data_IF_083787766491
#
_entry.id   IF_083787766491
#
_cell.length_a   1.000
_cell.length_b   1.000
_cell.length_c   1.000
_cell.angle_alpha   90.00
_cell.angle_beta   90.00
_cell.angle_gamma   90.00
#
_symmetry.space_group_name_H-M   'P 1'
#
loop_
_entity.id
_entity.type
_entity.pdbx_description
1 polymer ?
#
# COMPACT_ATOMS: atom_id res chain seq x y z
N UNK A 1 12.05 6.58 27.74
CA UNK A 1 10.91 6.97 26.98
C UNK A 1 11.28 6.25 25.73
N UNK A 2 10.33 5.31 24.97
CA UNK A 2 11.21 5.16 23.76
C UNK A 2 10.41 6.03 22.81
N UNK A 3 11.17 6.77 21.91
CA UNK A 3 10.98 7.96 20.96
C UNK A 3 10.19 7.17 19.81
N UNK A 4 8.70 7.52 19.82
CA UNK A 4 7.97 7.08 18.59
C UNK A 4 8.75 7.30 17.19
N UNK A 5 7.44 6.55 16.51
CA UNK A 5 8.12 7.05 14.66
C UNK A 5 8.81 8.26 14.49
N UNK A 6 7.75 9.14 14.57
CA UNK A 6 8.25 10.88 14.46
C UNK A 6 9.34 11.54 15.30
N UNK A 7 9.84 11.38 16.54
CA UNK A 7 10.95 11.31 16.84
C UNK A 7 12.00 10.72 15.95
N UNK A 8 11.92 9.45 16.15
CA UNK A 8 12.99 8.89 14.65
C UNK A 8 13.36 8.93 13.66
N UNK A 9 11.83 9.60 13.10
CA UNK A 9 12.38 10.33 11.66
C UNK A 9 12.78 11.54 11.52
N UNK A 10 12.55 12.32 12.12
CA UNK A 10 12.87 13.66 12.75
C UNK A 10 14.29 13.46 12.79
N UNK A 11 15.05 12.64 13.95
CA UNK A 11 16.23 12.37 14.34
C UNK A 11 16.53 11.83 13.30
N UNK A 12 16.64 11.41 12.23
CA UNK A 12 16.84 10.82 11.23
C UNK A 12 17.67 12.03 9.77
N UNK A 13 16.35 12.32 9.64
CA UNK A 13 16.19 13.71 8.33
C UNK A 13 17.33 14.55 9.52
N UNK A 14 17.71 14.98 10.35
CA UNK A 14 18.09 16.35 11.04
C UNK A 14 19.45 15.63 11.29
N UNK A 15 19.82 14.53 11.83
CA UNK A 15 21.19 14.13 11.82
C UNK A 15 21.98 14.28 10.35
N UNK A 16 21.55 13.55 9.34
CA UNK A 16 21.49 13.98 8.10
C UNK A 16 22.17 15.29 7.23
N UNK A 17 21.31 16.43 7.47
CA UNK A 17 20.89 17.81 7.39
C UNK A 17 22.25 17.69 8.22
N UNK A 18 22.16 17.39 9.45
CA UNK A 18 23.47 18.27 10.25
C UNK A 18 24.95 17.62 9.96
N UNK A 19 24.88 16.17 9.30
CA UNK A 19 26.10 15.68 8.61
C UNK A 19 26.82 16.71 7.03
N UNK A 20 25.86 16.95 6.67
CA UNK A 20 26.12 17.54 5.33
C UNK A 20 26.63 18.93 5.59
N UNK A 21 25.54 19.60 6.55
CA UNK A 21 26.72 20.73 6.97
C UNK A 21 28.04 21.07 7.67
N UNK A 22 28.06 19.95 8.91
CA UNK A 22 29.14 19.62 9.43
C UNK A 22 30.52 19.50 8.06
N UNK A 23 30.37 18.42 7.07
CA UNK A 23 31.03 18.44 6.35
C UNK A 23 31.55 19.29 4.68
N UNK A 24 30.53 20.19 5.03
CA UNK A 24 30.45 21.21 3.69
C UNK A 24 31.39 22.24 4.57
N UNK A 25 31.04 22.67 5.83
CA UNK A 25 32.10 23.11 6.27
C UNK A 25 33.25 23.25 6.50
N UNK A 26 33.37 21.97 7.13
CA UNK A 26 34.94 21.46 6.87
C UNK A 26 35.68 21.24 5.87
N UNK A 27 34.59 20.91 4.62
CA UNK A 27 35.04 20.75 3.29
C UNK A 27 35.83 22.32 2.82
N UNK A 28 34.97 23.39 2.80
CA UNK A 28 35.66 24.91 2.81
C UNK A 28 36.36 25.41 3.88
N UNK A 29 36.58 24.84 5.20
CA UNK A 29 37.69 25.19 5.87
C UNK A 29 38.97 24.79 5.08
N UNK A 30 38.86 22.93 4.93
CA UNK A 30 40.12 22.60 4.45
C UNK A 30 40.68 23.41 2.86
N UNK A 31 39.84 23.65 2.16
CA UNK A 31 39.77 23.73 0.71
C UNK A 31 40.47 25.40 0.99
N UNK A 32 40.52 26.15 2.14
CA UNK A 32 40.99 27.24 2.29
C UNK A 32 42.32 27.52 2.75
N UNK A 33 42.38 26.65 3.69
CA UNK A 33 43.64 26.60 4.74
C UNK A 33 44.44 26.06 3.63
N UNK A 34 44.41 24.74 2.70
CA UNK A 34 45.40 24.04 2.17
C UNK A 34 45.36 24.80 0.56
N UNK A 35 44.13 25.26 -0.17
CA UNK A 35 44.29 25.56 -1.53
C UNK A 35 44.59 26.93 -1.53
N UNK A 36 43.76 27.84 -0.31
CA UNK A 36 44.59 29.18 -0.77
C UNK A 36 45.95 29.82 -1.05
N UNK A 37 46.44 29.33 0.22
CA UNK A 37 48.14 29.29 0.99
C UNK A 37 48.81 28.61 -0.46
N UNK A 38 48.76 27.19 -0.41
CA UNK A 38 49.59 27.13 -1.77
C UNK A 38 49.22 27.37 -3.23
N UNK A 39 48.29 28.78 -3.39
CA UNK A 39 47.92 29.07 -4.37
C UNK A 39 48.36 30.52 -4.23
N UNK A 40 49.05 31.46 -3.06
CA UNK A 40 49.62 32.22 -3.08
C UNK A 40 50.83 32.11 -2.90
N UNK A 41 51.28 30.97 -2.29
CA UNK A 41 52.79 30.77 -2.63
C UNK A 41 53.45 30.40 -3.91
N UNK A 42 53.16 30.05 -4.95
CA UNK A 42 53.30 29.00 -6.02
C UNK A 42 53.22 30.53 -6.73
N UNK A 43 52.28 31.15 -6.79
CA UNK A 43 51.73 32.71 -7.89
C UNK A 43 53.22 33.67 -6.97
N UNK A 44 53.32 33.59 -5.75
CA UNK A 44 54.57 35.29 -5.47
C UNK A 44 56.11 33.79 -6.00
N UNK A 45 56.29 32.56 -5.36
CA UNK A 45 57.45 32.32 -6.56
C UNK A 45 57.69 32.74 -7.73
N UNK A 46 56.68 31.99 -8.64
CA UNK A 46 56.70 32.46 -10.05
C UNK A 46 56.70 34.11 -10.59
N UNK A 47 56.69 35.02 -9.60
CA UNK A 47 56.48 36.31 -9.74
C UNK A 47 57.74 36.51 -9.78
N UNK A 48 58.62 35.83 -8.87
CA UNK A 48 59.78 36.35 -7.99
C UNK A 48 61.06 35.76 -8.91
N UNK A 49 60.77 34.30 -9.38
CA UNK A 49 61.34 33.69 -10.78
C UNK A 49 61.44 34.93 -11.78
N UNK A 50 60.25 35.23 -12.47
CA UNK A 50 60.66 36.58 -13.59
C UNK A 50 61.49 37.20 -13.16
N UNK A 51 60.93 37.98 -12.23
CA UNK A 51 61.87 38.68 -11.28
C UNK A 51 63.58 38.66 -11.78
N UNK A 52 63.61 37.67 -11.34
CA UNK A 52 65.36 37.23 -11.17
C UNK A 52 65.88 37.20 -12.89
N UNK A 53 64.75 36.39 -13.33
CA UNK A 53 65.30 36.23 -15.00
C UNK A 53 65.29 37.70 -15.93
N UNK A 54 64.59 38.93 -15.70
CA UNK A 54 64.20 39.97 -16.18
C UNK A 54 66.16 40.48 -15.53
N UNK A 55 66.25 40.81 -14.65
CA UNK A 55 67.30 40.71 -13.74
C UNK A 55 68.94 40.69 -14.23
N UNK A 56 68.16 39.08 -14.66
CA UNK A 56 69.80 38.12 -15.38
C UNK A 56 69.82 38.98 -16.69
N UNK A 57 69.12 38.99 -17.27
CA UNK A 57 68.77 39.82 -18.77
C UNK A 57 69.48 41.13 -19.14
N UNK A 58 69.03 42.25 -18.63
CA UNK A 58 68.80 43.43 -17.87
C UNK A 58 70.77 43.44 -17.28
N UNK A 59 71.37 42.65 -16.76
CA UNK A 59 72.90 42.43 -16.51
C UNK A 59 73.80 41.68 -17.06
N UNK A 60 72.88 40.84 -18.25
CA UNK A 60 73.76 40.62 -19.26
C UNK A 60 73.88 41.68 -20.65
N UNK A 61 73.05 42.29 -20.52
CA UNK A 61 73.23 43.78 -21.03
C UNK A 61 74.43 44.78 -20.61
N UNK A 62 74.37 44.84 -19.81
CA UNK A 62 75.01 45.86 -18.88
C UNK A 62 76.80 45.36 -18.52
N UNK A 63 76.34 44.35 -18.03
CA UNK A 63 77.94 43.83 -17.25
C UNK A 63 78.09 43.92 -16.35
N UNK A 64 77.15 44.96 -15.76
CA UNK A 64 77.55 45.42 -13.69
C UNK A 64 76.11 45.62 -13.07
N UNK A 65 76.15 46.05 -11.89
CA UNK A 65 75.03 46.68 -11.22
C UNK A 65 74.80 48.46 -11.08
N UNK A 66 75.68 48.76 -12.05
CA UNK A 66 75.15 50.48 -12.11
C UNK A 66 74.04 50.66 -12.51
N UNK A 67 73.25 50.07 -13.81
CA UNK A 67 72.05 50.00 -13.69
C UNK A 67 71.04 50.48 -12.93
N UNK A 68 71.37 49.88 -11.85
CA UNK A 68 70.15 49.32 -10.38
C UNK A 68 70.54 50.80 -9.39
N UNK A 69 72.36 51.49 -9.29
CA UNK A 69 72.39 52.02 -8.36
C UNK A 69 72.05 53.38 -8.47
N UNK A 70 71.13 53.73 -7.81
CA UNK A 70 70.22 55.20 -7.65
C UNK A 70 68.84 54.87 -8.52
N UNK A 71 68.43 54.09 -8.86
CA UNK A 71 67.33 53.88 -10.47
C UNK A 71 65.96 52.74 -10.05
N UNK A 72 66.17 53.17 -8.79
CA UNK A 72 64.50 51.74 -8.18
C UNK A 72 63.54 51.69 -9.14
N UNK A 73 63.60 52.53 -9.78
CA UNK A 73 62.34 52.89 -11.38
C UNK A 73 61.72 51.57 -11.59
N UNK A 74 63.61 51.07 -12.33
CA UNK A 74 63.74 49.63 -13.91
C UNK A 74 62.95 48.58 -13.09
N UNK A 75 63.40 48.57 -11.79
CA UNK A 75 62.54 46.99 -11.36
C UNK A 75 61.19 47.27 -11.19
N UNK A 76 61.25 48.56 -10.77
CA UNK A 76 59.05 49.02 -10.86
C UNK A 76 58.22 48.88 -12.22
N UNK A 77 59.16 48.42 -12.86
CA UNK A 77 58.85 49.09 -14.76
C UNK A 77 58.63 47.65 -14.48
N UNK A 78 60.25 45.89 -14.94
CA UNK A 78 60.06 45.13 -15.20
C UNK A 78 58.83 44.46 -14.25
N UNK A 79 58.60 44.93 -13.08
CA UNK A 79 57.57 44.29 -12.66
C UNK A 79 56.11 44.31 -12.81
N UNK A 80 55.72 46.11 -13.34
CA UNK A 80 54.91 46.11 -13.82
C UNK A 80 54.05 45.58 -15.38
N UNK A 81 55.59 45.27 -16.18
CA UNK A 81 55.50 44.64 -17.36
C UNK A 81 54.57 43.42 -17.08
N UNK A 82 55.20 42.72 -16.19
CA UNK A 82 54.51 41.33 -15.94
C UNK A 82 53.08 41.67 -15.69
N UNK A 83 52.33 42.73 -14.57
CA UNK A 83 50.89 42.74 -14.96
C UNK A 83 50.43 43.43 -16.23
N UNK A 84 51.20 44.12 -16.97
CA UNK A 84 50.12 44.34 -18.64
C UNK A 84 50.08 42.92 -19.66
N UNK A 85 51.51 41.95 -19.21
CA UNK A 85 51.65 40.79 -19.87
C UNK A 85 50.01 39.84 -19.98
N UNK A 86 49.29 39.51 -20.66
CA UNK A 86 48.11 38.83 -20.11
C UNK A 86 48.01 37.85 -19.59
N UNK A 87 49.30 36.65 -20.50
CA UNK A 87 49.48 35.41 -20.20
C UNK A 87 49.94 35.29 -18.63
N UNK A 88 50.89 36.37 -18.00
CA UNK A 88 51.42 35.96 -16.84
C UNK A 88 50.23 36.81 -15.82
N UNK A 89 49.34 37.75 -16.27
CA UNK A 89 48.46 38.69 -15.27
C UNK A 89 47.57 37.35 -14.26
N UNK A 90 47.38 36.38 -14.84
CA UNK A 90 46.37 35.60 -14.18
C UNK A 90 46.93 34.60 -13.24
N UNK A 91 48.33 35.00 -12.83
CA UNK A 91 49.62 33.73 -12.04
C UNK A 91 50.23 35.00 -11.09
N UNK A 92 49.57 35.91 -11.23
CA UNK A 92 50.22 36.89 -10.05
C UNK A 92 49.23 36.96 -8.53
N UNK A 93 50.13 37.38 -7.88
CA UNK A 93 48.99 37.20 -6.64
C UNK A 93 47.99 38.65 -6.67
N UNK A 94 47.51 38.58 -5.72
CA UNK A 94 46.22 39.69 -5.57
C UNK A 94 47.34 40.66 -5.05
N UNK A 95 47.02 42.25 -4.74
CA UNK A 95 47.96 43.12 -4.58
C UNK A 95 48.54 43.12 -3.34
N UNK A 96 47.52 43.03 -2.33
CA UNK A 96 47.30 42.70 -0.67
C UNK A 96 48.46 41.59 -0.06
N UNK A 97 48.96 40.55 -1.07
CA UNK A 97 48.91 39.28 -0.83
C UNK A 97 50.59 38.54 -1.21
N UNK A 98 51.62 40.12 -1.64
CA UNK A 98 52.56 39.91 -2.66
C UNK A 98 53.45 40.08 -1.16
N UNK A 99 54.42 39.24 -1.66
CA UNK A 99 56.12 39.29 -1.06
C UNK A 99 56.36 40.50 -1.07
N UNK A 100 57.32 40.67 0.03
CA UNK A 100 58.41 42.36 -0.07
C UNK A 100 59.33 41.48 -0.69
N UNK A 101 60.48 42.07 -1.32
CA UNK A 101 61.52 41.70 -1.73
C UNK A 101 62.24 42.78 -2.07
N UNK A 102 64.06 42.27 -1.64
CA UNK A 102 65.21 42.89 -1.82
C UNK A 102 66.42 42.19 -3.04
N UNK A 103 66.62 43.09 -4.23
CA UNK A 103 67.89 42.76 -4.94
C UNK A 103 69.11 43.32 -4.43
N UNK A 104 69.67 42.44 -4.19
CA UNK A 104 71.20 42.63 -3.41
C UNK A 104 72.52 42.00 -4.17
N UNK A 105 73.48 42.57 -4.25
CA UNK A 105 74.60 41.85 -5.44
C UNK A 105 75.36 40.69 -4.28
N UNK A 106 76.56 40.30 -5.03
CA UNK A 106 77.06 39.11 -4.67
C UNK A 106 77.50 39.25 -3.01
N UNK A 107 77.53 40.80 -2.41
CA UNK A 107 78.27 40.61 -1.27
C UNK A 107 77.27 40.67 -0.33
N UNK A 108 75.82 40.78 -0.50
CA UNK A 108 74.70 41.07 0.15
C UNK A 108 74.38 42.60 0.20
N UNK A 109 74.94 44.00 0.01
CA UNK A 109 74.92 44.94 -0.30
C UNK A 109 73.28 44.76 -0.98
N UNK A 110 72.46 45.90 -0.27
CA UNK A 110 71.29 46.52 -0.81
C UNK A 110 71.08 46.91 -2.21
N UNK A 111 70.89 46.73 -3.55
CA UNK A 111 70.62 47.29 -4.54
C UNK A 111 69.31 48.28 -4.82
N UNK A 112 68.35 47.25 -4.50
CA UNK A 112 67.51 47.23 -5.02
C UNK A 112 65.67 46.96 -3.82
N UNK A 113 65.19 47.67 -3.24
CA UNK A 113 64.18 46.81 -2.27
C UNK A 113 63.13 47.41 -1.30
N UNK A 114 62.63 46.45 -0.38
CA UNK A 114 62.05 47.54 0.76
C UNK A 114 63.06 48.11 2.08
N UNK A 115 62.67 48.77 2.13
CA UNK A 115 63.98 49.93 3.31
C UNK A 115 64.25 49.10 4.58
N UNK A 116 63.65 48.13 4.75
CA UNK A 116 63.52 47.54 6.12
C UNK A 116 64.74 46.54 5.81
N UNK A 117 65.35 45.73 7.45
CA UNK A 117 66.29 44.75 7.04
C UNK A 117 66.46 43.42 6.12
N UNK A 118 67.10 43.42 5.58
CA UNK A 118 67.77 41.89 4.84
C UNK A 118 66.73 40.73 5.87
N UNK A 119 66.03 40.02 5.08
CA UNK A 119 65.37 38.91 5.55
C UNK A 119 66.39 37.94 5.98
N UNK A 120 66.74 37.71 7.43
CA UNK A 120 67.63 36.46 7.92
C UNK A 120 67.04 35.32 7.29
N UNK A 121 65.90 34.44 6.82
CA UNK A 121 65.54 33.77 6.56
C UNK A 121 64.36 34.30 5.40
N UNK A 122 64.15 33.24 4.61
CA UNK A 122 63.28 33.40 3.20
C UNK A 122 64.13 32.90 2.32
N UNK A 123 63.47 32.51 1.12
CA UNK A 123 63.74 32.23 -0.05
C UNK A 123 64.70 33.32 -0.97
N UNK A 124 65.64 32.84 -1.59
CA UNK A 124 66.60 33.49 -2.39
C UNK A 124 66.89 33.10 -3.72
N UNK A 125 66.31 34.01 -4.57
CA UNK A 125 66.36 33.64 -6.04
C UNK A 125 67.94 33.87 -6.64
N UNK A 126 68.89 33.22 -7.50
CA UNK A 126 69.96 33.79 -7.48
C UNK A 126 69.61 34.38 -8.94
N UNK A 127 70.66 35.35 -9.08
CA UNK A 127 70.90 36.35 -10.33
C UNK A 127 71.96 36.23 -10.84
N UNK A 128 71.78 34.89 -12.40
CA UNK A 128 73.36 34.37 -12.36
C UNK A 128 73.98 34.85 -13.87
N UNK A 129 74.81 34.98 -14.05
CA UNK A 129 75.61 35.51 -15.33
C UNK A 129 76.48 34.64 -15.67
N UNK A 130 77.01 33.95 -17.07
CA UNK A 130 78.00 33.01 -17.33
C UNK A 130 78.08 32.18 -16.08
N UNK A 131 76.74 31.75 -15.62
CA UNK A 131 77.07 30.38 -14.27
C UNK A 131 77.67 30.95 -12.99
N UNK A 132 77.66 32.17 -13.01
CA UNK A 132 78.52 32.65 -12.05
C UNK A 132 77.03 33.76 -11.10
N UNK A 133 77.02 33.20 -9.91
CA UNK A 133 75.98 34.13 -9.14
C UNK A 133 76.60 35.61 -9.13
N UNK A 134 75.62 36.46 -10.06
CA UNK A 134 76.23 38.14 -9.43
C UNK A 134 75.39 38.48 -8.41
N UNK A 135 73.96 38.30 -8.23
CA UNK A 135 73.37 38.66 -7.47
C UNK A 135 72.14 38.02 -6.36
N UNK A 136 71.36 38.47 -5.76
CA UNK A 136 70.20 37.41 -5.19
C UNK A 136 69.36 38.12 -5.21
N UNK A 137 67.51 37.62 -5.50
CA UNK A 137 66.20 38.74 -5.15
C UNK A 137 65.89 37.62 -3.97
N UNK A 138 66.26 38.48 -2.67
CA UNK A 138 65.32 38.09 -1.43
C UNK A 138 63.97 38.06 -1.14
N UNK A 139 63.60 37.12 -0.33
CA UNK A 139 61.93 37.78 -0.42
C UNK A 139 61.45 37.32 0.97
N UNK A 140 60.42 38.10 1.84
CA UNK A 140 60.13 37.42 2.96
C UNK A 140 58.94 36.31 3.25
N UNK A 141 58.91 34.80 3.62
CA UNK A 141 58.40 34.27 3.89
C UNK A 141 56.85 35.03 3.49
N UNK A 142 56.00 33.77 2.55
CA UNK A 142 54.35 33.92 2.64
C UNK A 142 53.75 33.88 3.75
N UNK A 143 54.33 32.88 4.53
CA UNK A 143 53.77 32.51 6.21
C UNK A 143 53.52 34.11 7.05
N UNK A 144 54.54 34.69 6.65
CA UNK A 144 54.56 36.04 7.45
C UNK A 144 53.59 36.74 7.04
N UNK A 145 53.35 36.98 5.94
CA UNK A 145 51.96 37.78 5.35
C UNK A 145 50.92 37.70 5.87
N UNK A 146 50.68 36.24 6.07
CA UNK A 146 49.37 35.65 6.49
C UNK A 146 49.66 35.74 7.76
N UNK A 147 50.10 35.75 9.08
CA UNK A 147 50.17 36.32 10.20
C UNK A 147 50.08 37.63 10.24
N UNK A 148 50.44 38.72 9.58
CA UNK A 148 50.15 40.25 9.86
C UNK A 148 48.57 40.46 9.59
N UNK A 149 48.38 40.14 8.69
CA UNK A 149 46.97 40.14 8.37
C UNK A 149 45.51 39.04 8.58
N UNK A 150 45.93 38.50 9.30
CA UNK A 150 45.10 37.30 10.19
C UNK A 150 44.24 37.61 10.90
N UNK A 151 44.19 38.28 12.01
CA UNK A 151 42.99 38.64 12.89
C UNK A 151 41.38 38.98 12.74
N UNK A 152 41.75 40.21 11.27
CA UNK A 152 40.05 40.32 11.39
C UNK A 152 39.34 39.84 9.87
N UNK A 153 40.19 39.15 9.60
CA UNK A 153 39.82 37.99 8.35
C UNK A 153 39.36 36.89 8.77
N UNK A 154 39.98 36.14 9.35
CA UNK A 154 39.55 34.87 10.12
C UNK A 154 38.49 34.77 11.08
N UNK A 155 38.42 36.16 11.91
CA UNK A 155 37.13 36.53 12.47
C UNK A 155 35.87 37.23 12.17
N UNK A 156 36.09 37.39 10.57
CA UNK A 156 34.81 38.03 10.05
C UNK A 156 34.57 36.62 9.74
N UNK A 157 35.25 35.93 9.01
CA UNK A 157 34.79 34.16 7.97
C UNK A 157 34.39 33.71 9.46
N UNK A 158 35.12 33.19 9.93
CA UNK A 158 34.54 32.40 11.15
C UNK A 158 33.24 33.44 11.93
N UNK A 159 32.96 34.51 11.56
CA UNK A 159 31.52 34.65 12.14
C UNK A 159 30.91 34.30 11.09
N UNK A 160 30.72 35.17 9.60
CA UNK A 160 29.73 34.50 8.86
C UNK A 160 29.75 33.00 8.40
N UNK A 161 30.70 32.13 8.67
CA UNK A 161 30.41 30.74 8.46
C UNK A 161 29.47 30.15 9.85
N UNK A 162 29.68 30.57 10.94
CA UNK A 162 28.45 30.15 12.01
C UNK A 162 27.36 31.03 12.10
N UNK A 163 27.26 31.92 11.51
CA UNK A 163 26.19 32.74 10.95
C UNK A 163 24.93 31.51 9.89
N UNK A 164 25.78 31.38 8.93
CA UNK A 164 25.53 30.45 7.73
C UNK A 164 25.39 28.98 8.42
N UNK A 165 25.82 28.03 9.67
CA UNK A 165 25.62 27.13 10.04
C UNK A 165 24.54 27.05 10.47
N UNK A 166 24.13 27.89 11.79
CA UNK A 166 23.08 28.74 12.49
C UNK A 166 21.06 28.83 11.62
N UNK A 167 21.78 29.61 10.42
CA UNK A 167 20.36 29.59 9.69
C UNK A 167 20.17 28.39 9.21
N UNK A 168 21.41 27.53 8.47
CA UNK A 168 20.48 26.34 7.93
C UNK A 168 19.87 25.44 8.89
N UNK A 169 20.97 25.05 10.16
CA UNK A 169 20.11 24.33 11.56
C UNK A 169 18.70 24.59 11.30
N UNK A 170 18.28 26.26 11.38
CA UNK A 170 16.91 26.21 12.04
C UNK A 170 16.05 25.91 10.39
N UNK A 171 16.56 26.22 9.25
CA UNK A 171 15.82 25.93 8.39
C UNK A 171 15.83 24.39 8.21
N UNK A 172 16.69 23.71 8.57
CA UNK A 172 16.69 21.74 8.61
C UNK A 172 16.14 21.96 9.76
N UNK A 173 15.48 22.39 10.50
CA UNK A 173 14.74 22.54 11.94
C UNK A 173 13.23 22.59 11.16
N UNK A 174 13.34 23.54 10.85
CA UNK A 174 11.86 23.64 10.53
C UNK A 174 11.40 22.70 9.00
N UNK A 175 11.85 22.34 8.19
CA UNK A 175 11.84 21.67 6.86
C UNK A 175 11.11 20.36 7.87
N UNK A 176 12.23 19.87 8.42
CA UNK A 176 12.13 18.65 8.86
C UNK A 176 10.38 18.68 9.85
N UNK A 177 10.65 19.49 10.79
CA UNK A 177 9.18 19.56 11.91
C UNK A 177 7.72 19.62 10.56
N UNK A 178 8.22 20.73 9.39
CA UNK A 178 6.68 20.35 8.66
C UNK A 178 6.56 18.89 8.20
N UNK A 179 7.99 17.89 7.42
CA UNK A 179 7.31 16.85 6.78
C UNK A 179 6.99 16.38 8.21
N UNK A 180 7.72 16.13 9.17
CA UNK A 180 7.39 15.40 10.26
C UNK A 180 6.17 15.17 10.33
N UNK A 181 5.56 16.80 10.63
CA UNK A 181 3.67 17.21 10.68
C UNK A 181 2.87 16.27 9.15
N UNK A 182 3.22 16.57 8.19
CA UNK A 182 2.51 16.26 7.19
C UNK A 182 2.59 14.77 6.68
N UNK A 183 3.75 14.07 7.01
CA UNK A 183 3.31 12.61 6.51
C UNK A 183 2.69 11.94 7.84
N UNK A 184 3.24 12.12 9.01
CA UNK A 184 2.77 11.45 9.85
C UNK A 184 1.78 11.28 10.65
N UNK A 185 0.49 12.34 10.51
CA UNK A 185 -0.76 12.50 10.96
C UNK A 185 -1.45 11.66 10.23
N UNK A 186 -1.73 11.06 9.27
CA UNK A 186 -2.27 10.36 8.45
C UNK A 186 -2.27 9.11 8.76
N UNK A 187 -0.61 8.86 9.16
CA UNK A 187 -0.49 7.19 9.64
C UNK A 187 -0.71 6.74 10.96
N UNK A 188 -0.80 8.18 11.78
CA UNK A 188 -1.46 8.15 13.36
C UNK A 188 -2.82 7.46 13.28
N UNK A 189 -3.70 8.33 12.52
CA UNK A 189 -4.63 8.10 12.40
C UNK A 189 -5.20 6.43 11.82
N UNK A 190 -5.13 6.01 10.69
CA UNK A 190 -4.53 4.83 10.52
C UNK A 190 -4.66 3.86 11.32
N UNK A 191 -3.58 3.90 11.98
CA UNK A 191 -3.08 3.21 13.10
C UNK A 191 -4.27 3.33 14.56
N UNK A 192 -4.62 4.21 14.56
CA UNK A 192 -5.61 4.59 15.70
C UNK A 192 -6.83 3.71 15.34
N UNK A 193 -7.40 4.13 13.73
CA UNK A 193 -8.64 3.54 12.99
C UNK A 193 -8.55 1.81 13.04
N UNK A 194 -7.04 0.93 13.05
CA UNK A 194 -6.78 -0.46 12.73
C UNK A 194 -7.17 -0.48 14.06
N UNK A 195 -6.54 -0.07 15.46
CA UNK A 195 -7.14 -0.89 16.56
C UNK A 195 -8.42 -0.62 17.20
N UNK A 196 -9.28 0.70 16.16
CA UNK A 196 -10.90 0.44 16.37
C UNK A 196 -10.61 -0.51 16.11
N UNK A 197 -11.07 -0.70 14.64
CA UNK A 197 -11.33 -1.89 13.77
C UNK A 197 -11.37 -3.30 14.43
N UNK A 198 -10.34 -3.20 14.97
CA UNK A 198 -9.79 -4.62 15.70
C UNK A 198 -10.48 -5.09 16.87
N UNK A 199 -11.03 -4.00 17.64
CA UNK A 199 -12.03 -4.24 18.78
C UNK A 199 -13.46 -4.03 18.51
N UNK A 200 -13.74 -4.12 16.86
CA UNK A 200 -14.88 -4.51 16.78
C UNK A 200 -15.81 -3.22 16.64
N UNK A 201 -14.99 -1.85 16.33
CA UNK A 201 -16.06 -1.42 15.80
C UNK A 201 -15.80 -0.83 14.44
N UNK A 202 -16.71 -1.25 13.79
CA UNK A 202 -16.72 -1.48 12.38
C UNK A 202 -17.46 0.03 11.45
N UNK A 203 -17.42 0.78 12.36
CA UNK A 203 -18.10 2.06 12.13
C UNK A 203 -17.33 2.96 11.80
N UNK A 204 -16.11 2.42 12.12
CA UNK A 204 -15.08 3.73 11.98
C UNK A 204 -14.55 3.71 10.89
N UNK A 205 -14.05 5.13 10.34
CA UNK A 205 -13.66 5.46 8.81
C UNK A 205 -12.37 6.67 9.48
N UNK A 206 -11.69 6.54 8.12
CA UNK A 206 -10.44 7.63 8.27
C UNK A 206 -10.52 8.54 7.22
N UNK A 207 -10.06 9.48 7.30
CA UNK A 207 -10.58 10.83 6.21
C UNK A 207 -9.13 10.52 5.54
N UNK A 208 -9.84 10.57 3.93
CA UNK A 208 -9.07 10.51 2.52
C UNK A 208 -8.32 12.06 2.79
N UNK A 209 -7.11 12.42 2.82
CA UNK A 209 -6.73 13.50 2.61
C UNK A 209 -5.54 13.95 1.55
N UNK A 210 -4.96 12.64 0.71
CA UNK A 210 -3.72 13.02 -0.16
C UNK A 210 -4.73 12.09 -1.50
N UNK A 211 -3.34 12.29 -2.73
CA UNK A 211 -4.02 11.28 -3.26
C UNK A 211 -2.81 10.46 -3.72
N UNK A 212 -2.01 10.59 -2.63
CA UNK A 212 -0.74 9.51 -2.64
C UNK A 212 -0.81 7.82 -2.18
N UNK A 213 0.06 7.38 -2.35
CA UNK A 213 -0.36 6.02 -1.71
C UNK A 213 -0.56 5.95 0.08
N UNK A 214 -0.54 7.27 0.79
CA UNK A 214 -1.34 6.79 2.16
C UNK A 214 -2.97 7.41 1.69
N UNK A 215 -3.42 7.96 0.71
CA UNK A 215 -4.43 8.24 0.26
C UNK A 215 -5.29 7.10 0.22
N UNK A 216 -4.15 6.17 -1.08
CA UNK A 216 -5.00 4.78 -1.44
C UNK A 216 -5.49 3.82 0.08
N UNK A 217 -4.08 3.70 0.94
CA UNK A 217 -4.48 2.73 1.82
C UNK A 217 -5.19 3.51 2.98
N UNK A 218 -5.97 4.48 2.63
CA UNK A 218 -6.99 5.31 3.22
C UNK A 218 -8.41 4.88 3.11
N UNK A 219 -8.82 4.66 1.74
CA UNK A 219 -9.47 4.13 1.11
C UNK A 219 -9.81 2.78 1.07
N UNK A 220 -8.67 1.92 0.76
CA UNK A 220 -8.78 0.16 1.12
C UNK A 220 -8.95 0.39 2.25
N UNK A 221 -8.84 0.87 3.41
CA UNK A 221 -9.47 0.96 4.61
C UNK A 221 -10.54 0.80 5.12
N UNK A 222 -11.09 1.76 4.50
CA UNK A 222 -12.72 2.63 4.60
C UNK A 222 -13.41 0.98 3.79
N UNK A 223 -13.12 0.63 3.15
CA UNK A 223 -13.43 -0.52 2.08
C UNK A 223 -13.59 -1.59 3.27
N UNK A 224 -12.68 -2.00 3.60
CA UNK A 224 -12.09 -3.51 4.44
C UNK A 224 -13.32 -2.90 5.62
N UNK A 225 -13.36 -1.77 6.43
CA UNK A 225 -13.98 -1.46 7.26
C UNK A 225 -16.03 -1.54 7.29
N UNK A 226 -16.40 -0.97 5.40
CA UNK A 226 -17.87 -1.25 4.81
C UNK A 226 -17.84 -2.76 5.11
N UNK A 227 -17.25 -3.61 4.41
CA UNK A 227 -17.19 -4.85 4.25
C UNK A 227 -17.75 -5.63 5.72
N UNK A 228 -17.02 -5.30 6.31
CA UNK A 228 -16.64 -6.14 8.24
C UNK A 228 -18.13 -4.84 8.44
N UNK A 229 -18.37 -4.25 8.42
CA UNK A 229 -19.40 -3.74 9.08
C UNK A 229 -20.83 -4.39 8.35
N UNK A 230 -20.94 -4.32 6.94
CA UNK A 230 -22.44 -5.07 6.09
C UNK A 230 -22.19 -6.80 6.78
N UNK A 231 -20.86 -7.41 7.26
CA UNK A 231 -21.12 -9.00 7.39
C UNK A 231 -21.32 -8.97 8.96
N UNK A 232 -20.79 -7.90 9.74
CA UNK A 232 -21.58 -8.34 11.31
C UNK A 232 -22.86 -7.64 11.28
N UNK A 233 -23.35 -7.14 10.31
CA UNK A 233 -24.90 -6.93 10.09
C UNK A 233 -25.61 -8.03 9.86
N UNK A 234 -25.01 -8.33 8.68
CA UNK A 234 -25.64 -9.76 8.56
C UNK A 234 -25.57 -10.82 9.49
N UNK A 235 -24.43 -10.87 9.93
CA UNK A 235 -24.53 -12.13 11.01
C UNK A 235 -25.52 -11.61 12.00
N UNK A 236 -25.52 -10.36 12.45
CA UNK A 236 -26.95 -9.87 13.59
C UNK A 236 -28.18 -10.49 13.56
N UNK A 237 -28.72 -9.75 11.95
CA UNK A 237 -29.90 -10.52 11.46
C UNK A 237 -30.07 -11.86 11.08
N UNK A 238 -29.28 -12.70 10.95
CA UNK A 238 -29.62 -13.91 11.03
C UNK A 238 -29.28 -14.38 12.30
N UNK A 239 -28.64 -14.27 13.09
CA UNK A 239 -29.08 -14.57 14.48
C UNK A 239 -30.35 -14.52 14.87
N UNK A 240 -30.89 -12.61 14.86
CA UNK A 240 -32.20 -12.58 14.86
C UNK A 240 -33.32 -13.50 14.18
N UNK A 241 -33.05 -13.60 13.27
CA UNK A 241 -34.13 -14.22 12.27
C UNK A 241 -34.12 -15.98 12.79
N UNK A 242 -33.46 -16.51 13.19
CA UNK A 242 -33.24 -17.82 13.54
C UNK A 242 -33.90 -18.28 15.21
N UNK A 243 -33.69 -16.58 15.83
CA UNK A 243 -34.45 -16.73 17.26
C UNK A 243 -35.51 -16.33 17.00
N UNK A 244 -36.09 -15.89 16.03
CA UNK A 244 -37.83 -15.73 15.75
C UNK A 244 -38.36 -16.90 15.22
N UNK A 245 -37.61 -17.31 13.99
CA UNK A 245 -37.99 -19.12 13.61
C UNK A 245 -38.23 -20.11 14.43
N UNK A 246 -37.21 -20.02 15.85
CA UNK A 246 -37.37 -21.14 16.76
C UNK A 246 -38.28 -20.53 17.87
N UNK A 247 -38.74 -19.43 18.22
CA UNK A 247 -39.39 -19.11 19.40
C UNK A 247 -41.15 -19.74 18.99
N UNK A 248 -41.42 -19.41 17.46
CA UNK A 248 -42.86 -19.74 16.63
C UNK A 248 -43.02 -21.23 17.08
N UNK A 249 -42.39 -21.94 16.96
CA UNK A 249 -42.68 -23.65 17.11
C UNK A 249 -42.77 -23.75 18.43
N UNK A 250 -41.48 -23.19 19.05
CA UNK A 250 -41.98 -23.76 20.79
C UNK A 250 -42.52 -22.89 20.73
N UNK A 251 -43.46 -22.33 21.19
CA UNK A 251 -44.42 -21.07 21.93
C UNK A 251 -46.02 -21.86 21.48
N UNK A 252 -46.01 -22.46 19.69
CA UNK A 252 -47.11 -23.47 19.74
C UNK A 252 -47.45 -24.83 20.27
N UNK A 253 -45.95 -25.35 20.41
CA UNK A 253 -46.04 -26.48 21.37
C UNK A 253 -45.84 -26.90 22.94
N UNK A 254 -45.71 -25.20 23.24
CA UNK A 254 -45.60 -25.42 24.50
C UNK A 254 -47.46 -24.90 24.74
N UNK A 255 -47.93 -23.98 23.64
CA UNK A 255 -49.29 -23.97 24.17
C UNK A 255 -50.25 -24.83 23.84
N UNK A 256 -50.37 -25.77 23.05
CA UNK A 256 -50.18 -27.49 22.94
C UNK A 256 -50.23 -28.10 24.29
N UNK A 257 -48.96 -28.07 24.51
CA UNK A 257 -49.08 -29.26 25.96
C UNK A 257 -49.23 -28.60 27.31
N UNK A 258 -49.66 -26.92 27.21
CA UNK A 258 -50.35 -26.63 28.15
C UNK A 258 -51.65 -27.28 28.46
N UNK A 259 -52.37 -26.73 27.08
CA UNK A 259 -54.05 -27.48 26.85
C UNK A 259 -54.17 -28.80 26.63
N UNK A 260 -53.11 -29.28 26.85
CA UNK A 260 -53.17 -31.14 27.27
C UNK A 260 -53.40 -31.18 28.81
N UNK A 261 -52.72 -30.03 29.53
CA UNK A 261 -52.06 -30.37 30.98
C UNK A 261 -53.67 -29.65 31.83
N UNK A 262 -53.74 -28.94 31.01
CA UNK A 262 -55.13 -27.92 31.88
C UNK A 262 -56.02 -29.07 31.34
N UNK A 263 -56.73 -29.66 30.59
CA UNK A 263 -57.61 -30.86 30.30
C UNK A 263 -58.44 -30.07 29.11
N UNK A 264 -57.96 -29.04 28.56
CA UNK A 264 -59.04 -27.92 27.67
C UNK A 264 -58.61 -29.13 26.34
N UNK A 265 -57.62 -29.39 26.30
CA UNK A 265 -57.59 -30.53 25.33
C UNK A 265 -57.52 -31.63 25.47
N UNK A 266 -58.00 -33.07 25.15
CA UNK A 266 -57.62 -34.75 25.23
C UNK A 266 -56.64 -35.19 24.82
N UNK A 267 -55.46 -35.65 24.98
CA UNK A 267 -54.45 -36.49 25.03
C UNK A 267 -54.98 -37.54 24.00
N UNK A 268 -55.28 -36.50 22.77
CA UNK A 268 -55.86 -37.82 21.47
C UNK A 268 -54.71 -38.35 20.38
N UNK A 269 -54.61 -39.54 19.55
CA UNK A 269 -54.00 -40.39 18.75
C UNK A 269 -53.53 -38.72 17.88
N UNK A 270 -55.00 -37.79 17.60
CA UNK A 270 -54.74 -36.55 16.74
C UNK A 270 -53.59 -35.60 17.08
N UNK A 271 -53.84 -35.10 18.96
CA UNK A 271 -53.14 -34.35 19.47
C UNK A 271 -51.51 -34.76 19.80
N UNK A 272 -51.09 -35.93 19.57
CA UNK A 272 -49.84 -36.59 19.98
C UNK A 272 -49.44 -36.27 18.32
N UNK A 273 -50.02 -36.61 17.37
CA UNK A 273 -49.47 -36.51 15.80
C UNK A 273 -49.53 -35.08 15.98
N UNK A 274 -50.20 -34.06 15.93
CA UNK A 274 -49.77 -32.51 15.89
C UNK A 274 -48.65 -32.24 17.11
N UNK A 275 -48.59 -32.57 17.86
CA UNK A 275 -46.89 -32.36 18.52
C UNK A 275 -46.15 -33.17 17.99
N UNK A 276 -45.51 -34.30 17.15
CA UNK A 276 -45.05 -34.99 16.81
C UNK A 276 -44.83 -33.91 15.24
N UNK A 277 -45.49 -33.46 14.77
CA UNK A 277 -45.34 -32.83 13.78
C UNK A 277 -44.09 -31.60 13.80
N UNK A 278 -44.84 -30.51 14.78
CA UNK A 278 -44.07 -29.55 15.42
C UNK A 278 -43.01 -29.87 16.03
N UNK A 279 -42.80 -30.91 16.56
CA UNK A 279 -40.96 -31.57 17.20
C UNK A 279 -40.29 -31.75 15.90
N UNK A 280 -41.14 -32.38 14.38
CA UNK A 280 -40.06 -32.26 13.01
C UNK A 280 -40.26 -31.37 12.58
N UNK A 281 -40.97 -30.41 12.62
CA UNK A 281 -40.65 -29.10 12.26
C UNK A 281 -39.71 -28.03 12.83
N UNK A 282 -39.47 -28.42 14.52
CA UNK A 282 -38.30 -28.02 14.75
C UNK A 282 -37.02 -28.50 14.44
N UNK A 283 -36.64 -30.18 14.17
CA UNK A 283 -35.87 -30.94 13.97
C UNK A 283 -35.19 -30.39 12.34
N UNK A 284 -36.15 -30.42 11.68
CA UNK A 284 -36.01 -29.92 10.10
C UNK A 284 -35.37 -28.54 10.20
N UNK A 285 -35.60 -27.67 11.46
CA UNK A 285 -35.39 -26.38 11.12
C UNK A 285 -33.71 -26.23 11.99
N UNK A 286 -33.49 -26.71 12.99
CA UNK A 286 -32.23 -27.02 13.66
C UNK A 286 -31.19 -27.82 12.31
N UNK A 287 -31.56 -28.58 11.86
CA UNK A 287 -31.03 -29.79 10.97
C UNK A 287 -30.57 -29.04 9.63
N UNK A 288 -31.42 -27.73 9.01
CA UNK A 288 -31.25 -26.80 7.69
C UNK A 288 -30.38 -25.47 8.45
N UNK A 289 -30.45 -25.32 9.83
CA UNK A 289 -29.63 -24.01 9.64
C UNK A 289 -27.84 -24.68 10.57
N UNK A 290 -27.94 -25.98 10.83
CA UNK A 290 -26.84 -26.55 11.23
C UNK A 290 -26.14 -26.59 10.21
N UNK A 291 -26.70 -27.02 8.65
CA UNK A 291 -25.64 -27.24 7.46
C UNK A 291 -25.56 -25.76 6.99
N UNK A 292 -26.15 -24.93 7.13
CA UNK A 292 -26.20 -23.91 6.40
C UNK A 292 -24.67 -23.26 7.35
N UNK A 293 -24.81 -23.08 8.78
CA UNK A 293 -23.25 -22.53 9.45
C UNK A 293 -22.16 -23.60 9.13
N UNK A 294 -22.25 -24.75 8.69
CA UNK A 294 -21.05 -25.64 8.08
C UNK A 294 -20.56 -25.18 6.58
N UNK A 295 -21.80 -24.87 5.94
CA UNK A 295 -21.31 -23.93 4.26
C UNK A 295 -20.33 -22.81 4.62
N UNK A 296 -20.84 -22.16 5.16
CA UNK A 296 -20.64 -20.49 5.66
C UNK A 296 -19.20 -20.38 5.96
N UNK A 297 -18.71 -21.90 6.66
CA UNK A 297 -17.42 -22.24 7.18
C UNK A 297 -16.57 -22.81 6.19
N UNK A 298 -17.11 -23.05 5.34
CA UNK A 298 -16.15 -23.64 3.71
C UNK A 298 -15.59 -25.32 4.29
N UNK A 299 -16.72 -25.67 5.52
CA UNK A 299 -16.04 -26.77 6.44
C UNK A 299 -16.91 -28.04 5.86
N UNK A 300 -17.85 -27.95 5.05
CA UNK A 300 -18.59 -29.02 4.29
C UNK A 300 -17.72 -29.65 2.77
N UNK A 301 -16.49 -30.43 3.32
CA UNK A 301 -15.73 -31.89 2.90
C UNK A 301 -16.58 -32.28 1.94
N UNK A 302 -17.48 -31.43 0.75
CA UNK A 302 -18.32 -32.20 -0.30
C UNK A 302 -17.41 -33.64 -0.56
N UNK A 303 -18.06 -34.52 -0.61
CA UNK A 303 -17.50 -36.31 -1.62
C UNK A 303 -18.35 -36.38 -2.47
N UNK A 304 -17.14 -35.20 -3.99
CA UNK A 304 -17.87 -35.43 -4.93
C UNK A 304 -17.48 -36.79 -5.82
N UNK A 305 -17.77 -37.63 -6.52
CA UNK A 305 -17.89 -38.79 -7.32
C UNK A 305 -18.89 -38.21 -8.61
N UNK A 306 -18.08 -39.04 -9.74
CA UNK A 306 -18.66 -39.41 -10.94
C UNK A 306 -20.24 -39.65 -10.36
N UNK A 307 -21.53 -39.13 -10.95
CA UNK A 307 -23.02 -39.48 -10.50
C UNK A 307 -23.71 -39.55 -11.80
N UNK A 308 -24.83 -40.29 -11.66
CA UNK A 308 -25.44 -40.07 -13.32
C UNK A 308 -27.09 -38.97 -12.53
N UNK A 309 -26.93 -37.92 -13.45
CA UNK A 309 -27.88 -36.81 -12.33
C UNK A 309 -29.26 -37.78 -12.71
N UNK A 310 -29.40 -37.92 -14.24
CA UNK A 310 -31.04 -38.72 -14.25
C UNK A 310 -31.45 -39.44 -13.69
N UNK A 311 -29.92 -40.47 -12.78
CA UNK A 311 -30.78 -41.36 -12.08
C UNK A 311 -31.25 -41.17 -10.62
N UNK A 312 -30.71 -40.10 -10.36
CA UNK A 312 -30.82 -39.17 -8.90
C UNK A 312 -32.01 -38.51 -8.89
N UNK A 313 -32.42 -37.59 -9.82
CA UNK A 313 -33.34 -37.16 -10.43
C UNK A 313 -34.79 -38.53 -10.77
N UNK A 314 -34.83 -39.35 -10.84
CA UNK A 314 -35.23 -40.66 -10.98
C UNK A 314 -36.12 -41.33 -9.32
N UNK A 315 -35.25 -40.94 -8.59
CA UNK A 315 -35.09 -41.46 -7.73
C UNK A 315 -35.94 -40.72 -6.65
N UNK A 316 -35.91 -39.63 -6.45
CA UNK A 316 -35.95 -38.18 -6.04
C UNK A 316 -37.57 -38.24 -6.23
N UNK A 317 -37.93 -38.18 -7.89
CA UNK A 317 -39.41 -37.86 -8.37
C UNK A 317 -40.19 -39.23 -7.86
N UNK A 318 -40.07 -40.71 -7.80
CA UNK A 318 -40.24 -41.77 -7.43
C UNK A 318 -41.02 -41.49 -5.91
N UNK A 319 -40.10 -40.91 -4.91
CA UNK A 319 -40.10 -40.65 -3.59
C UNK A 319 -41.39 -39.77 -3.27
N UNK A 320 -41.89 -38.47 -4.54
CA UNK A 320 -42.35 -37.43 -4.49
C UNK A 320 -43.68 -38.06 -5.00
N UNK A 321 -44.07 -39.23 -5.97
CA UNK A 321 -45.18 -39.23 -7.30
C UNK A 321 -46.88 -39.49 -5.95
N UNK A 322 -46.43 -40.10 -5.12
CA UNK A 322 -48.06 -40.60 -4.52
C UNK A 322 -48.19 -39.38 -3.69
N UNK A 323 -47.34 -38.52 -3.17
CA UNK A 323 -47.13 -36.99 -2.60
C UNK A 323 -48.13 -36.29 -3.41
N UNK A 324 -47.40 -35.94 -4.68
CA UNK A 324 -48.16 -35.21 -5.48
C UNK A 324 -49.58 -35.37 -5.85
N UNK A 325 -49.73 -36.96 -6.23
CA UNK A 325 -51.21 -37.78 -6.64
C UNK A 325 -51.81 -37.09 -5.81
N UNK A 326 -51.85 -37.49 -4.11
CA UNK A 326 -52.42 -36.79 -3.16
C UNK A 326 -53.30 -35.40 -3.29
N UNK A 327 -52.39 -34.87 -3.66
CA UNK A 327 -52.83 -33.62 -3.67
C UNK A 327 -53.35 -33.13 -4.93
N UNK A 328 -53.69 -33.81 -6.12
CA UNK A 328 -54.51 -33.78 -7.24
C UNK A 328 -52.99 -32.89 -8.27
N UNK A 329 -51.78 -33.27 -8.29
CA UNK A 329 -51.21 -32.68 -9.21
C UNK A 329 -50.44 -33.53 -9.93
N UNK A 330 -50.11 -33.16 -11.28
CA UNK A 330 -49.60 -34.30 -12.38
C UNK A 330 -47.46 -33.69 -12.02
N UNK A 331 -46.61 -34.97 -12.27
CA UNK A 331 -45.50 -34.90 -12.84
C UNK A 331 -45.23 -35.17 -13.95
N UNK A 332 -44.47 -34.61 -14.57
CA UNK A 332 -44.06 -34.70 -16.03
C UNK A 332 -42.74 -34.31 -15.92
N UNK A 333 -41.95 -35.85 -16.88
CA UNK A 333 -40.53 -35.82 -16.58
C UNK A 333 -39.61 -35.85 -17.98
N UNK A 334 -38.91 -35.02 -18.66
CA UNK A 334 -38.13 -34.77 -19.63
C UNK A 334 -36.37 -35.07 -19.41
N UNK A 335 -36.33 -36.28 -19.62
CA UNK A 335 -35.05 -36.61 -18.88
C UNK A 335 -34.45 -37.29 -20.54
N UNK A 336 -32.90 -37.34 -20.78
CA UNK A 336 -32.10 -38.00 -21.30
C UNK A 336 -31.99 -39.45 -20.92
N UNK A 337 -30.96 -40.18 -21.48
CA UNK A 337 -30.83 -41.45 -21.14
C UNK A 337 -29.88 -41.51 -19.93
N UNK A 338 -29.02 -40.66 -19.93
CA UNK A 338 -27.78 -40.39 -18.66
C UNK A 338 -27.14 -39.08 -18.76
N UNK A 339 -27.14 -38.57 -17.85
CA UNK A 339 -26.22 -37.07 -17.69
C UNK A 339 -25.48 -36.88 -16.51
N UNK A 340 -24.13 -37.91 -16.90
CA UNK A 340 -22.92 -37.54 -16.20
C UNK A 340 -23.01 -36.34 -15.23
N UNK A 341 -22.64 -36.35 -14.12
CA UNK A 341 -21.98 -34.72 -13.15
C UNK A 341 -21.25 -35.17 -12.27
N UNK A 342 -20.13 -34.07 -11.83
CA UNK A 342 -18.96 -34.64 -10.60
C UNK A 342 -19.78 -33.94 -9.72
N UNK A 343 -20.18 -34.54 -8.76
CA UNK A 343 -20.89 -34.26 -7.48
C UNK A 343 -21.21 -34.90 -6.75
N UNK A 344 -21.32 -34.53 -5.55
CA UNK A 344 -21.61 -35.33 -3.74
C UNK A 344 -22.74 -35.77 -4.35
N UNK A 345 -23.48 -37.03 -4.31
CA UNK A 345 -24.84 -37.62 -4.17
C UNK A 345 -25.62 -37.17 -3.24
N UNK A 346 -25.31 -37.18 -2.35
CA UNK A 346 -26.10 -36.99 -0.91
C UNK A 346 -26.73 -35.52 -1.34
N UNK A 347 -25.84 -34.59 -1.46
CA UNK A 347 -26.07 -33.16 -1.70
C UNK A 347 -26.78 -32.93 -2.96
N UNK A 348 -26.59 -33.20 -4.06
CA UNK A 348 -27.91 -33.43 -5.08
C UNK A 348 -29.06 -33.93 -4.92
N UNK A 349 -29.10 -35.10 -4.13
CA UNK A 349 -30.55 -35.61 -3.70
C UNK A 349 -30.92 -34.90 -2.85
N UNK A 350 -30.27 -33.79 -1.57
CA UNK A 350 -31.23 -33.08 -1.25
C UNK A 350 -31.60 -31.68 -1.81
N UNK A 351 -30.59 -31.10 -2.57
CA UNK A 351 -31.00 -30.20 -3.58
C UNK A 351 -32.72 -30.72 -4.00
N UNK A 352 -32.20 -32.02 -5.06
CA UNK A 352 -33.96 -32.30 -6.03
C UNK A 352 -34.68 -32.61 -5.27
N UNK A 353 -34.73 -33.30 -3.98
CA UNK A 353 -36.12 -33.02 -2.84
C UNK A 353 -36.52 -32.22 -2.05
N UNK A 354 -35.70 -30.68 -1.90
CA UNK A 354 -35.93 -29.55 -1.62
C UNK A 354 -36.90 -28.85 -2.59
N UNK A 355 -36.24 -28.71 -4.26
CA UNK A 355 -37.16 -28.48 -5.19
C UNK A 355 -38.45 -28.98 -5.73
N UNK A 356 -38.76 -30.38 -5.06
CA UNK A 356 -39.99 -31.29 -5.49
C UNK A 356 -40.81 -31.02 -4.28
N UNK A 357 -40.54 -30.55 -3.15
CA UNK A 357 -40.61 -29.96 -1.54
C UNK A 357 -41.42 -28.91 -1.78
N UNK A 358 -40.88 -27.93 -2.33
CA UNK A 358 -41.06 -26.78 -2.93
C UNK A 358 -42.60 -26.72 -3.84
N UNK A 359 -42.44 -27.20 -5.10
CA UNK A 359 -43.22 -27.46 -5.72
C UNK A 359 -44.77 -27.67 -5.42
N UNK A 360 -44.25 -29.71 -4.67
CA UNK A 360 -45.29 -30.06 -4.00
C UNK A 360 -46.17 -29.25 -3.30
N UNK A 361 -45.56 -28.27 -2.29
CA UNK A 361 -46.44 -27.36 -1.45
C UNK A 361 -46.84 -25.95 -2.22
N UNK A 362 -46.01 -25.24 -2.96
CA UNK A 362 -46.95 -24.29 -3.85
C UNK A 362 -47.75 -23.99 -4.85
N UNK A 363 -47.48 -25.63 -5.96
CA UNK A 363 -48.25 -25.07 -6.53
C UNK A 363 -49.96 -25.50 -6.55
N UNK A 364 -50.24 -24.97 -7.22
CA UNK A 364 -52.33 -24.97 -6.48
C UNK A 364 -52.79 -25.99 -7.14
N UNK A 365 -53.71 -26.81 -6.59
CA UNK A 365 -54.40 -28.11 -6.77
C UNK A 365 -54.73 -28.34 -8.40
N UNK A 366 -55.10 -29.29 -9.15
CA UNK A 366 -55.28 -29.47 -10.34
C UNK A 366 -54.13 -28.96 -11.55
N UNK A 367 -52.85 -28.23 -11.15
CA UNK A 367 -51.83 -28.30 -11.39
C UNK A 367 -50.77 -29.49 -12.07
N UNK A 368 -49.60 -28.53 -12.34
CA UNK A 368 -48.23 -29.77 -12.82
C UNK A 368 -47.08 -29.03 -12.53
N UNK A 369 -46.19 -29.77 -12.49
CA UNK A 369 -44.80 -29.48 -12.18
C UNK A 369 -43.98 -30.19 -13.44
N UNK A 370 -43.18 -29.66 -14.21
CA UNK A 370 -42.32 -30.48 -15.52
C UNK A 370 -40.93 -30.31 -14.80
N UNK A 371 -40.34 -31.26 -14.88
CA UNK A 371 -39.15 -31.51 -14.63
C UNK A 371 -38.10 -31.71 -15.94
N UNK A 372 -36.93 -31.11 -16.06
CA UNK A 372 -36.19 -31.18 -17.26
C UNK A 372 -35.29 -31.37 -17.11
N UNK A 373 -33.74 -32.31 -18.08
CA UNK A 373 -32.80 -32.03 -17.88
C UNK A 373 -32.18 -32.13 -19.18
N UNK A 374 -31.11 -31.34 -19.51
CA UNK A 374 -30.59 -30.81 -21.56
C UNK A 374 -29.35 -30.95 -21.13
N UNK A 375 -28.79 -31.64 -22.00
CA UNK A 375 -27.19 -31.31 -22.25
C UNK A 375 -26.85 -30.68 -23.29
N UNK A 376 -25.97 -29.46 -22.74
CA UNK A 376 -25.53 -28.82 -23.71
C UNK A 376 -24.05 -28.76 -24.02
N UNK A 377 -22.98 -28.55 -24.68
CA UNK A 377 -21.87 -28.71 -24.79
C UNK A 377 -21.30 -27.63 -23.69
N UNK A 378 -20.58 -28.25 -22.82
CA UNK A 378 -19.81 -27.52 -21.49
C UNK A 378 -21.09 -27.34 -20.27
N UNK A 379 -22.13 -28.12 -20.56
CA UNK A 379 -22.81 -27.09 -19.22
C UNK A 379 -24.37 -28.11 -19.10
N UNK A 380 -24.39 -28.75 -18.43
CA UNK A 380 -25.78 -29.44 -17.79
C UNK A 380 -27.12 -28.63 -16.93
N UNK A 381 -28.25 -28.37 -17.90
CA UNK A 381 -29.33 -27.10 -17.43
C UNK A 381 -30.55 -28.44 -16.97
N UNK A 382 -30.80 -28.68 -15.80
CA UNK A 382 -31.74 -28.73 -15.20
C UNK A 382 -32.72 -27.95 -14.37
N UNK A 383 -34.09 -28.24 -15.03
CA UNK A 383 -35.09 -27.29 -14.62
C UNK A 383 -36.03 -27.95 -13.69
N UNK A 384 -36.81 -27.53 -12.62
CA UNK A 384 -38.34 -27.24 -12.19
C UNK A 384 -39.04 -26.74 -12.67
N UNK A 385 -40.32 -26.73 -13.11
CA UNK A 385 -41.37 -25.38 -13.69
C UNK A 385 -42.57 -26.08 -13.43
N UNK A 386 -42.98 -25.08 -12.24
CA UNK A 386 -44.64 -25.17 -12.09
C UNK A 386 -45.57 -24.35 -12.52
N UNK A 387 -46.52 -25.22 -12.57
CA UNK A 387 -47.90 -24.18 -12.49
C UNK A 387 -48.09 -23.25 -11.45
N UNK A 388 -49.34 -22.35 -12.08
CA UNK A 388 -49.97 -20.97 -10.66
C UNK A 388 -49.91 -21.96 -9.61
N UNK A 389 -49.98 -20.88 -8.32
CA UNK A 389 -49.32 -19.64 -8.29
C UNK A 389 -47.89 -18.95 -8.76
N UNK A 390 -47.87 -17.86 -9.85
CA UNK A 390 -46.64 -17.43 -9.62
C UNK A 390 -45.89 -16.06 -8.61
N UNK A 391 -44.90 -15.57 -8.51
CA UNK A 391 -44.16 -15.18 -7.57
C UNK A 391 -44.24 -13.40 -8.08
N UNK A 392 -43.96 -12.46 -7.53
CA UNK A 392 -43.82 -10.79 -8.34
C UNK A 392 -42.26 -11.10 -8.72
N UNK A 393 -41.76 -10.09 -9.50
CA UNK A 393 -40.49 -9.59 -10.00
C UNK A 393 -39.35 -9.53 -8.84
N UNK A 394 -40.13 -8.81 -7.90
CA UNK A 394 -39.31 -8.58 -6.50
C UNK A 394 -39.14 -9.80 -6.03
N UNK A 395 -39.94 -10.73 -5.72
CA UNK A 395 -40.05 -11.95 -5.06
C UNK A 395 -39.00 -13.28 -5.76
N UNK A 396 -39.05 -13.26 -7.05
CA UNK A 396 -38.02 -13.93 -7.91
C UNK A 396 -36.49 -13.68 -7.15
N UNK A 397 -36.28 -12.28 -7.13
CA UNK A 397 -35.04 -11.89 -7.09
C UNK A 397 -34.50 -12.32 -5.38
N UNK A 398 -35.51 -12.64 -4.69
CA UNK A 398 -35.30 -13.09 -3.51
C UNK A 398 -35.52 -14.32 -2.93
N UNK A 399 -36.22 -14.72 -3.45
CA UNK A 399 -36.38 -16.35 -3.04
C UNK A 399 -35.26 -17.09 -2.44
N UNK A 400 -33.69 -16.99 -3.09
CA UNK A 400 -32.81 -17.71 -2.69
C UNK A 400 -32.23 -16.62 -1.48
N UNK A 401 -33.09 -16.04 -1.17
CA UNK A 401 -32.35 -15.18 0.61
C UNK A 401 -33.02 -16.15 1.57
N UNK A 402 -31.93 -16.38 2.73
CA UNK A 402 -32.22 -17.17 3.83
C UNK A 402 -33.96 -16.70 4.40
N UNK A 403 -34.51 -17.30 5.12
CA UNK A 403 -35.69 -17.01 5.71
C UNK A 403 -36.68 -16.05 5.04
N UNK A 404 -36.44 -16.29 4.00
CA UNK A 404 -37.07 -15.46 3.08
C UNK A 404 -38.52 -16.45 2.51
N UNK A 405 -39.76 -15.52 2.37
CA UNK A 405 -41.29 -16.65 1.80
C UNK A 405 -42.09 -15.09 1.40
N UNK A 406 -42.37 -15.63 0.18
CA UNK A 406 -43.05 -14.94 -0.29
C UNK A 406 -44.56 -14.50 -0.09
N UNK A 407 -44.87 -15.48 0.79
CA UNK A 407 -46.65 -15.37 1.64
C UNK A 407 -46.09 -14.60 2.64
N UNK A 408 -47.51 -13.82 2.89
CA UNK A 408 -47.73 -13.13 4.01
C UNK A 408 -48.52 -13.84 5.03
N UNK A 409 -48.20 -13.44 6.65
CA UNK A 409 -48.49 -13.87 7.70
C UNK A 409 -49.25 -14.78 7.94
N UNK A 410 -50.58 -15.07 6.97
CA UNK A 410 -51.48 -15.89 7.27
C UNK A 410 -51.48 -16.81 7.04
N UNK A 411 -50.38 -17.39 5.89
CA UNK A 411 -50.24 -19.09 6.03
C UNK A 411 -49.04 -19.79 6.83
N UNK A 412 -49.02 -19.37 8.20
CA UNK A 412 -47.48 -20.51 9.04
C UNK A 412 -47.89 -21.55 9.10
N UNK A 413 -49.51 -21.75 9.02
CA UNK A 413 -49.50 -22.86 9.24
C UNK A 413 -48.79 -24.17 7.92
N UNK A 414 -48.58 -23.58 7.14
CA UNK A 414 -48.27 -24.72 5.89
C UNK A 414 -46.76 -25.30 6.06
N UNK A 415 -45.81 -24.64 7.24
CA UNK A 415 -44.96 -25.34 7.64
C UNK A 415 -43.81 -25.28 6.73
N UNK A 416 -42.75 -23.92 6.59
CA UNK A 416 -41.29 -23.96 6.08
C UNK A 416 -40.71 -22.94 6.53
N UNK A 417 -39.63 -23.22 6.92
CA UNK A 417 -38.30 -22.56 7.51
C UNK A 417 -37.43 -21.30 6.57
N UNK A 418 -38.10 -21.22 5.12
CA UNK A 418 -37.69 -20.58 4.46
C UNK A 418 -35.85 -20.22 4.15
N UNK A 419 -35.13 -21.80 4.65
CA UNK A 419 -33.84 -22.03 4.50
C UNK A 419 -34.15 -23.43 2.87
N UNK A 420 -34.97 -23.58 2.65
CA UNK A 420 -34.73 -25.18 1.57
C UNK A 420 -33.84 -23.88 0.31
N UNK A 421 -34.53 -23.52 -0.02
CA UNK A 421 -34.11 -22.89 -1.56
C UNK A 421 -32.68 -21.73 -1.02
N UNK A 422 -31.80 -21.13 -0.13
CA UNK A 422 -30.85 -21.19 0.25
C UNK A 422 -30.16 -22.07 0.32
N UNK A 423 -30.63 -23.48 1.27
CA UNK A 423 -29.32 -24.52 0.79
C UNK A 423 -29.41 -24.77 -0.87
N UNK A 424 -30.32 -25.20 -1.38
CA UNK A 424 -30.07 -25.03 -2.94
C UNK A 424 -29.33 -24.18 -3.31
N UNK A 425 -29.23 -23.14 -2.90
CA UNK A 425 -28.08 -22.25 -3.44
C UNK A 425 -26.51 -22.48 -3.22
N UNK A 426 -26.86 -22.58 -2.11
CA UNK A 426 -25.22 -23.19 -1.50
C UNK A 426 -24.69 -24.71 -2.22
N UNK A 427 -25.86 -25.59 -1.98
CA UNK A 427 -25.67 -26.60 -2.74
C UNK A 427 -24.98 -26.57 -4.17
N UNK A 428 -25.69 -25.61 -4.95
CA UNK A 428 -25.45 -25.56 -6.42
C UNK A 428 -23.96 -24.70 -6.55
N UNK A 429 -23.77 -23.90 -6.03
CA UNK A 429 -22.32 -22.74 -5.63
C UNK A 429 -21.61 -24.03 -5.57
N UNK A 430 -21.69 -24.61 -4.68
CA UNK A 430 -20.30 -25.69 -4.11
C UNK A 430 -20.01 -26.55 -5.20
N UNK A 431 -20.79 -26.71 -5.99
CA UNK A 431 -20.92 -27.98 -7.34
C UNK A 431 -19.95 -26.64 -8.78
N UNK A 432 -19.68 -25.94 -8.24
CA UNK A 432 -19.51 -25.13 -9.22
C UNK A 432 -20.54 -24.50 -10.14
N UNK A 433 -21.65 -24.32 -10.00
CA UNK A 433 -23.05 -24.21 -10.84
C UNK A 433 -23.58 -23.26 -10.43
N UNK A 434 -24.68 -22.63 -11.40
CA UNK A 434 -25.71 -21.57 -11.12
C UNK A 434 -27.10 -21.96 -10.91
N UNK A 435 -27.87 -21.69 -10.19
CA UNK A 435 -29.10 -21.14 -9.57
C UNK A 435 -30.19 -20.01 -9.89
N UNK A 436 -31.25 -19.87 -10.65
CA UNK A 436 -31.94 -19.47 -11.24
C UNK A 436 -33.42 -19.33 -11.13
N UNK A 437 -33.88 -18.16 -10.64
CA UNK A 437 -35.59 -18.58 -11.24
C UNK A 437 -36.04 -17.38 -11.83
N UNK A 438 -37.13 -17.98 -12.60
CA UNK A 438 -37.54 -17.37 -13.79
C UNK A 438 -39.48 -17.89 -13.51
N UNK A 439 -39.90 -16.47 -13.99
CA UNK A 439 -41.71 -16.70 -14.38
C UNK A 439 -41.55 -18.33 -14.99
N UNK A 440 -42.53 -19.34 -14.97
CA UNK A 440 -42.81 -20.32 -15.29
C UNK A 440 -44.10 -20.11 -16.81
N UNK A 441 -43.37 -20.75 -17.77
CA UNK A 441 -44.77 -21.16 -18.96
C UNK A 441 -45.67 -21.20 -18.12
N UNK A 442 -46.00 -22.22 -17.25
CA UNK A 442 -46.75 -22.85 -16.88
C UNK A 442 -47.99 -21.80 -16.03
N UNK A 443 -47.38 -20.56 -15.57
CA UNK A 443 -47.64 -19.75 -14.62
C UNK A 443 -47.47 -19.69 -13.29
N UNK A 444 -46.03 -20.78 -12.74
CA UNK A 444 -45.80 -20.65 -11.56
C UNK A 444 -44.51 -20.54 -11.85
N UNK A 445 -43.64 -20.96 -11.07
CA UNK A 445 -42.11 -20.37 -11.02
C UNK A 445 -41.11 -21.56 -11.56
N UNK A 446 -40.01 -20.93 -12.04
CA UNK A 446 -39.28 -22.15 -13.44
C UNK A 446 -37.82 -21.98 -12.44
N UNK A 447 -37.55 -22.90 -11.64
CA UNK A 447 -36.04 -23.28 -11.49
C UNK A 447 -35.07 -23.82 -11.96
N UNK A 448 -34.23 -22.88 -12.48
CA UNK A 448 -32.86 -23.48 -13.50
C UNK A 448 -31.61 -23.61 -12.55
N UNK A 449 -31.46 -24.57 -12.49
CA UNK A 449 -29.88 -25.37 -12.43
C UNK A 449 -28.72 -25.22 -13.49
N UNK A 450 -27.68 -24.80 -13.04
CA UNK A 450 -26.69 -25.42 -14.37
C UNK A 450 -25.42 -25.95 -13.52
N UNK A 451 -24.98 -26.87 -14.40
CA UNK A 451 -23.60 -27.35 -13.85
C UNK A 451 -22.72 -27.30 -14.57
N UNK A 452 -21.37 -26.79 -14.75
CA UNK A 452 -20.47 -27.73 -15.91
C UNK A 452 -20.41 -28.81 -15.78
N UNK A 453 -20.28 -28.55 -17.19
CA UNK A 453 -19.30 -30.79 -17.32
C UNK A 453 -18.57 -30.85 -18.46
N UNK A 454 -17.61 -31.68 -18.22
CA UNK A 454 -15.98 -31.48 -18.45
C UNK A 454 -16.60 -31.75 -20.19
N UNK A 455 -16.16 -30.71 -21.19
CA UNK A 455 -16.26 -31.25 -22.51
C UNK A 455 -15.07 -32.45 -22.64
N UNK A 456 -16.09 -33.22 -23.79
CA UNK A 456 -15.61 -34.32 -24.02
C UNK A 456 -15.36 -33.98 -25.03
N UNK A 457 -13.83 -33.95 -25.04
CA UNK A 457 -12.83 -33.80 -26.16
C UNK A 457 -12.86 -35.34 -27.12
N UNK A 458 -13.36 -35.36 -28.03
CA UNK A 458 -13.17 -36.50 -28.55
C UNK A 458 -11.56 -36.90 -28.66
N UNK A 459 -11.37 -37.84 -28.02
CA UNK A 459 -9.84 -38.22 -28.10
C UNK A 459 -9.60 -38.74 -30.06
N UNK A 460 -8.29 -38.45 -30.39
CA UNK A 460 -8.21 -38.75 -31.86
C UNK A 460 -8.44 -40.22 -32.27
#
# INVERSE_FOLDING_TARGET
MRIGITGKLFLAIFATCMLVLITMHWGVRVSFERGFIDYIKSSNEQRINMLSEALEEQYSHHGNWIFLRNNDQVVYQIMRSFEQNSDSSHNLPPKGWRTQFWVVDSQFNRLVGHSGPLPKEGPRHPIRYNNEIVGWVLTTPVERLTRNTDINFDRQQRRTSWIIVALSTLLAAAVTWLLSRGMLAPVKRLVAGTHRLAAGDFTTRVAVSSQDELGRLAHDFNQLATSLEKNEQMRRAFMADVSHELRTPLAVLRGELEALQDGVRQPTPASLSSLQAEVSTLTKLVDDLHQLSLSDLGALAYRKASVDCVHLVQIAVAAFRERFRAKGLEIVTHLPAQAPLFGDPDRLNQLFNNLLENSLRYTDAGGRLEIGVEQQPGRLLLYWQDSAPGISDQQLTRIFERFYRAEGSRNRASGGSGLGLAICHNIVEAHDGKIRAEHSPLGGVRITVEFATPIKNKAP
#
